data_IF_207246769453
#
_entry.id   IF_207246769453
#
_cell.length_a   1.000
_cell.length_b   1.000
_cell.length_c   1.000
_cell.angle_alpha   90.00
_cell.angle_beta   90.00
_cell.angle_gamma   90.00
#
_symmetry.space_group_name_H-M   'P 1'
#
loop_
_entity.id
_entity.type
_entity.pdbx_description
1 polymer ?
#
# COMPACT_ATOMS: atom_id res chain seq x y z
N UNK A 1 2.05 10.52 24.35
CA UNK A 1 2.82 9.64 24.50
C UNK A 1 2.64 9.12 22.71
N UNK A 2 3.23 9.02 22.22
CA UNK A 2 3.46 8.99 20.54
C UNK A 2 2.70 7.97 20.25
N UNK A 3 1.98 7.64 19.33
CA UNK A 3 1.29 6.58 19.50
C UNK A 3 2.03 5.46 18.28
N UNK A 4 3.06 5.59 17.95
CA UNK A 4 4.07 5.30 16.84
C UNK A 4 5.36 5.50 17.66
N UNK A 5 5.84 3.76 17.24
CA UNK A 5 7.57 3.39 17.40
C UNK A 5 7.71 5.06 17.35
N UNK A 6 9.61 4.90 17.84
CA UNK A 6 10.77 5.86 17.37
C UNK A 6 10.85 6.38 16.30
N UNK A 7 10.58 7.46 15.90
CA UNK A 7 10.68 7.99 14.29
C UNK A 7 12.35 7.98 13.64
N UNK A 8 12.48 6.48 13.52
CA UNK A 8 14.01 6.75 13.09
C UNK A 8 14.34 5.72 11.95
N UNK A 9 15.13 5.37 11.43
CA UNK A 9 15.47 4.71 10.13
C UNK A 9 14.67 4.91 8.75
N UNK A 10 14.52 3.65 8.22
CA UNK A 10 13.16 4.07 6.60
C UNK A 10 12.17 2.92 7.12
N UNK A 11 10.89 3.75 6.54
CA UNK A 11 9.71 3.25 6.50
C UNK A 11 9.24 3.22 4.85
N UNK A 12 8.57 2.48 4.76
CA UNK A 12 7.80 1.98 3.37
C UNK A 12 6.09 1.83 4.25
N UNK A 13 5.55 2.34 3.59
CA UNK A 13 4.28 2.17 3.93
C UNK A 13 3.06 1.36 3.19
N UNK A 14 2.68 0.23 3.37
CA UNK A 14 1.85 -0.31 2.57
C UNK A 14 0.19 0.01 2.48
N UNK A 15 -0.42 0.92 1.45
CA UNK A 15 -1.68 1.63 2.03
C UNK A 15 -2.79 0.89 0.20
N UNK A 16 -3.88 0.76 0.71
CA UNK A 16 -5.21 0.23 -0.76
C UNK A 16 -6.44 0.31 0.17
N UNK A 17 -7.25 0.09 -0.94
CA UNK A 17 -8.77 -0.04 -0.53
C UNK A 17 -9.10 -1.49 0.50
N UNK A 18 -10.03 -1.75 1.17
CA UNK A 18 -10.11 -2.63 1.64
C UNK A 18 -10.38 -3.97 0.62
N UNK A 19 -10.04 -4.97 0.71
CA UNK A 19 -10.29 -6.20 -0.16
C UNK A 19 -9.28 -5.83 -1.67
N UNK A 20 -8.50 -5.06 -1.39
CA UNK A 20 -7.33 -4.53 -2.56
C UNK A 20 -6.41 -5.83 -2.66
N UNK A 21 -6.13 -6.72 -1.62
CA UNK A 21 -5.07 -7.85 -2.01
C UNK A 21 -3.60 -7.33 -1.09
N UNK A 22 -3.71 -6.25 -0.11
CA UNK A 22 -2.85 -5.58 0.48
C UNK A 22 -2.13 -6.72 1.34
N UNK A 23 -2.85 -7.41 2.40
CA UNK A 23 -2.09 -8.53 2.88
C UNK A 23 -1.29 -9.52 2.25
N UNK A 24 -2.13 -10.10 1.33
CA UNK A 24 -1.59 -11.07 -0.11
C UNK A 24 -0.49 -10.79 -0.43
N UNK A 25 -0.08 -9.33 -0.52
CA UNK A 25 0.99 -8.78 -1.49
C UNK A 25 2.09 -8.35 -0.10
N UNK A 26 2.03 -8.28 0.74
CA UNK A 26 2.93 -7.91 2.38
C UNK A 26 3.09 -9.74 2.58
N UNK A 27 2.37 -10.78 2.77
CA UNK A 27 2.76 -12.00 3.02
C UNK A 27 3.57 -12.79 2.01
N UNK A 28 3.54 -12.11 0.60
CA UNK A 28 3.98 -12.74 -0.36
C UNK A 28 5.65 -12.40 -0.72
N UNK A 29 5.37 -10.90 -0.31
CA UNK A 29 7.18 -9.83 -0.74
C UNK A 29 8.07 -10.41 0.43
N UNK A 30 7.53 -10.50 1.70
CA UNK A 30 8.21 -10.97 2.73
C UNK A 30 8.49 -12.69 3.10
N UNK A 31 7.29 -13.17 2.32
CA UNK A 31 7.59 -14.32 2.39
C UNK A 31 7.42 -15.20 4.07
N UNK A 32 6.86 -14.31 5.18
CA UNK A 32 6.17 -14.63 6.28
C UNK A 32 4.45 -14.76 6.19
N UNK A 33 4.18 -16.02 6.74
CA UNK A 33 2.52 -16.22 6.93
C UNK A 33 2.56 -15.49 8.25
N UNK A 34 1.53 -14.30 8.08
CA UNK A 34 0.63 -13.15 9.19
C UNK A 34 1.85 -12.11 9.63
N UNK A 35 2.08 -11.49 8.53
CA UNK A 35 2.66 -10.36 8.72
C UNK A 35 1.99 -8.86 8.53
N UNK A 36 0.71 -9.62 8.03
CA UNK A 36 -0.62 -8.88 7.88
C UNK A 36 -1.59 -10.15 8.04
N UNK A 37 -2.60 -9.78 8.84
CA UNK A 37 -3.26 -10.69 9.04
C UNK A 37 -4.68 -10.37 7.92
N UNK A 38 -5.04 -11.73 6.86
CA UNK A 38 -5.76 -11.92 5.82
C UNK A 38 -6.98 -12.17 6.24
N UNK A 39 -7.86 -11.20 6.62
CA UNK A 39 -9.24 -11.41 7.36
C UNK A 39 -10.40 -10.97 6.18
N UNK A 40 -11.02 -11.99 6.55
CA UNK A 40 -11.97 -12.30 5.15
C UNK A 40 -13.12 -11.32 5.39
N UNK A 41 -13.20 -10.24 6.66
CA UNK A 41 -14.11 -9.86 7.14
C UNK A 41 -13.90 -8.19 7.36
N UNK A 42 -14.34 -7.38 6.81
CA UNK A 42 -14.23 -5.68 6.13
C UNK A 42 -14.14 -4.92 7.84
N UNK A 43 -13.27 -4.51 8.46
CA UNK A 43 -13.60 -3.90 9.37
C UNK A 43 -12.09 -4.06 10.33
N UNK A 44 -11.50 -5.22 10.04
CA UNK A 44 -10.71 -5.72 11.89
C UNK A 44 -9.66 -5.08 11.88
N UNK A 45 -8.87 -4.37 10.83
CA UNK A 45 -7.36 -3.94 10.76
C UNK A 45 -7.98 -2.07 10.72
N UNK A 46 -7.85 -1.97 12.34
CA UNK A 46 -7.94 -0.36 12.68
C UNK A 46 -6.81 0.05 13.42
N UNK A 47 -5.70 -0.70 12.97
CA UNK A 47 -4.58 -0.13 13.32
C UNK A 47 -3.05 0.17 12.71
N UNK A 48 -2.64 0.75 13.20
CA UNK A 48 -1.40 0.60 11.89
C UNK A 48 0.04 -0.24 12.70
N UNK A 49 0.31 -0.87 11.43
CA UNK A 49 1.06 -1.79 12.27
C UNK A 49 2.43 -1.85 11.60
N UNK A 50 3.81 -2.04 12.56
CA UNK A 50 4.76 -1.84 11.81
C UNK A 50 5.67 -3.06 12.11
N UNK A 51 6.36 -2.93 11.32
CA UNK A 51 7.19 -4.61 11.20
C UNK A 51 8.94 -4.35 11.12
N UNK A 52 9.24 -4.45 11.77
CA UNK A 52 10.79 -4.40 11.30
C UNK A 52 11.19 -5.45 10.17
N UNK A 53 12.17 -5.12 9.17
CA UNK A 53 12.22 -5.98 8.31
C UNK A 53 14.25 -6.35 7.86
N UNK A 54 14.57 -5.08 8.65
CA UNK A 54 16.09 -5.09 8.97
C UNK A 54 16.02 -4.30 10.22
N UNK A 55 17.54 -3.75 10.95
CA UNK A 55 17.96 -3.20 11.66
C UNK A 55 17.24 -1.94 11.47
N UNK A 56 17.37 -1.21 10.12
CA UNK A 56 16.75 0.19 10.16
C UNK A 56 15.84 0.68 8.85
N UNK A 57 15.17 -0.75 8.75
CA UNK A 57 14.02 -0.78 7.49
C UNK A 57 12.68 -1.58 8.07
N UNK A 58 11.80 -0.52 8.17
CA UNK A 58 10.28 -0.64 8.43
C UNK A 58 9.27 -0.90 7.52
N UNK A 59 8.52 -1.71 7.66
CA UNK A 59 7.29 -2.05 6.57
C UNK A 59 6.11 -1.53 7.72
N UNK A 60 5.29 -0.89 6.68
CA UNK A 60 4.14 -0.57 7.91
C UNK A 60 2.91 -0.44 7.34
N UNK A 61 1.99 -1.44 7.85
CA UNK A 61 0.42 -1.91 6.90
C UNK A 61 -0.37 -1.05 7.43
N UNK A 62 -0.66 -0.32 6.86
CA UNK A 62 -1.70 1.00 6.83
C UNK A 62 -3.05 0.30 6.79
N UNK A 63 -4.07 0.38 7.33
CA UNK A 63 -5.30 0.15 7.36
C UNK A 63 -6.36 0.54 6.44
N UNK A 64 -6.78 -0.12 5.52
CA UNK A 64 -7.67 -0.22 4.42
C UNK A 64 -8.70 0.71 4.44
N UNK A 65 -8.68 1.75 3.25
CA UNK A 65 -9.46 2.66 2.96
C UNK A 65 -10.56 2.23 2.85
N UNK A 66 -12.05 3.37 1.97
CA UNK A 66 -13.07 2.56 1.71
C UNK A 66 -14.02 1.67 2.62
N UNK A 67 -13.66 1.36 3.79
CA UNK A 67 -14.75 0.77 4.28
C UNK A 67 -16.14 1.50 4.54
N UNK A 68 -16.93 1.06 4.18
CA UNK A 68 -18.31 1.14 3.81
C UNK A 68 -19.56 1.41 5.51
N UNK A 69 -19.13 0.06 5.98
CA UNK A 69 -19.38 -0.14 7.27
C UNK A 69 -18.89 0.50 8.63
N UNK A 70 -18.15 1.17 8.89
CA UNK A 70 -17.72 1.98 10.10
C UNK A 70 -18.65 3.35 10.12
N UNK A 71 -18.80 3.94 11.61
CA UNK A 71 -19.13 5.08 11.53
C UNK A 71 -18.78 6.43 10.95
N UNK A 72 -19.13 6.90 10.59
CA UNK A 72 -18.63 8.72 10.60
C UNK A 72 -17.52 9.08 11.80
N UNK A 73 -17.67 8.63 12.93
CA UNK A 73 -16.70 8.84 13.82
C UNK A 73 -15.63 8.28 13.56
N UNK A 74 -15.58 6.81 14.18
CA UNK A 74 -14.46 6.11 13.60
C UNK A 74 -13.40 6.34 12.11
N UNK A 75 -14.28 6.64 11.53
CA UNK A 75 -13.93 7.09 9.99
C UNK A 75 -13.29 8.31 10.39
N UNK A 76 -13.37 9.55 11.24
CA UNK A 76 -13.06 10.45 11.28
C UNK A 76 -11.62 10.72 12.12
N UNK A 77 -11.48 9.51 13.14
CA UNK A 77 -10.76 9.47 14.03
C UNK A 77 -9.14 8.16 12.76
N UNK A 78 -9.77 7.41 12.00
CA UNK A 78 -8.70 7.03 11.19
C UNK A 78 -7.96 7.95 10.11
N UNK A 79 -8.57 8.49 9.42
CA UNK A 79 -8.29 10.17 8.40
C UNK A 79 -7.52 10.59 9.52
N UNK A 80 -7.74 10.90 10.51
CA UNK A 80 -6.94 12.24 11.58
C UNK A 80 -5.52 11.21 12.01
N UNK A 81 -5.68 9.63 12.47
CA UNK A 81 -4.51 8.95 12.52
C UNK A 81 -3.48 8.71 11.32
N UNK A 82 -4.37 8.39 10.35
CA UNK A 82 -3.19 8.15 9.09
C UNK A 82 -2.70 9.59 8.63
N UNK A 83 -3.32 10.54 8.76
CA UNK A 83 -3.00 12.19 8.15
C UNK A 83 -1.83 12.46 8.74
N UNK A 84 -1.66 12.50 10.19
CA UNK A 84 -0.38 12.45 11.39
C UNK A 84 0.03 11.49 11.11
N UNK A 85 0.24 10.43 10.74
CA UNK A 85 1.43 9.37 10.39
C UNK A 85 1.77 9.89 9.18
N UNK A 86 1.51 10.49 8.11
CA UNK A 86 2.10 10.71 6.88
C UNK A 86 2.67 12.01 6.99
N UNK A 87 2.13 12.86 7.89
CA UNK A 87 2.56 14.40 7.74
C UNK A 87 3.88 14.38 8.77
N UNK A 88 3.77 13.66 9.83
CA UNK A 88 5.28 13.43 10.86
C UNK A 88 6.20 13.24 11.10
N UNK A 89 5.74 11.49 10.33
CA UNK A 89 6.87 10.93 9.96
C UNK A 89 8.13 11.14 8.80
N UNK A 90 9.17 11.50 9.44
CA UNK A 90 10.51 11.63 8.74
C UNK A 90 11.31 10.52 8.15
N UNK A 91 10.88 9.29 9.02
CA UNK A 91 11.51 7.62 8.57
C UNK A 91 10.36 7.20 7.19
N UNK A 92 9.71 7.81 6.90
CA UNK A 92 8.51 7.25 5.63
C UNK A 92 9.52 7.84 4.68
N UNK A 93 10.20 6.88 4.08
CA UNK A 93 10.59 6.85 2.65
C UNK A 93 9.85 7.04 1.04
N UNK A 94 8.50 6.28 1.44
CA UNK A 94 7.79 5.40 0.29
C UNK A 94 6.66 5.21 0.53
N UNK A 95 5.62 4.84 -0.54
CA UNK A 95 4.49 4.20 0.16
C UNK A 95 4.41 3.09 -1.46
N UNK A 96 3.60 2.11 -0.50
CA UNK A 96 3.35 1.37 -1.54
C UNK A 96 1.71 0.86 -2.02
N UNK A 97 1.69 1.82 -3.05
CA UNK A 97 -0.38 1.67 -2.76
C UNK A 97 -0.74 0.22 -3.75
N UNK A 98 -1.72 -0.44 -3.35
CA UNK A 98 -2.12 -1.65 -3.77
C UNK A 98 -3.63 -1.14 -4.03
N UNK A 99 -3.58 -1.59 -5.66
CA UNK A 99 -4.95 -1.88 -6.48
C UNK A 99 -5.03 -2.61 -6.61
N UNK A 100 -6.62 -3.47 -6.70
CA UNK A 100 -7.06 -4.55 -7.19
C UNK A 100 -7.29 -4.35 -8.79
N UNK A 101 -6.26 -4.86 -9.95
CA UNK A 101 -5.88 -4.72 -11.56
C UNK A 101 -7.16 -4.77 -12.18
N UNK A 102 -8.79 -5.87 -11.36
CA UNK A 102 -9.66 -5.60 -11.99
C UNK A 102 -10.49 -4.87 -11.79
N UNK A 103 -10.40 -3.67 -11.29
CA UNK A 103 -11.32 -2.46 -10.78
C UNK A 103 -10.63 -0.90 -10.96
N UNK A 104 -9.73 -1.17 -11.30
CA UNK A 104 -8.78 -0.04 -12.18
C UNK A 104 -8.42 1.30 -10.91
N UNK A 105 -7.94 2.35 -11.08
CA UNK A 105 -8.04 3.30 -10.10
C UNK A 105 -9.56 3.95 -9.72
N UNK A 106 -9.68 4.20 -8.69
CA UNK A 106 -10.86 4.58 -8.14
C UNK A 106 -10.96 5.81 -7.84
N UNK A 107 -11.92 6.68 -7.75
CA UNK A 107 -12.35 7.98 -6.95
C UNK A 107 -11.44 8.00 -5.55
N UNK A 108 -11.32 7.33 -4.41
CA UNK A 108 -10.88 7.31 -3.41
C UNK A 108 -8.91 6.49 -3.81
N UNK A 109 -8.76 6.27 -4.48
CA UNK A 109 -7.47 6.17 -4.57
C UNK A 109 -7.16 7.50 -5.19
N UNK A 110 -7.59 8.32 -6.17
CA UNK A 110 -7.33 9.29 -6.59
C UNK A 110 -7.27 10.97 -5.47
N UNK A 111 -8.14 10.60 -4.36
CA UNK A 111 -8.21 10.98 -3.08
C UNK A 111 -7.36 10.96 -2.24
N UNK A 112 -6.94 9.82 -2.55
CA UNK A 112 -5.52 9.51 -1.34
C UNK A 112 -4.01 10.05 -2.56
N UNK A 113 -3.99 9.97 -3.75
CA UNK A 113 -2.79 10.66 -4.40
C UNK A 113 -2.82 12.20 -4.57
N UNK A 114 -3.97 12.96 -4.54
CA UNK A 114 -3.72 13.98 -4.25
C UNK A 114 -3.31 14.44 -2.58
N UNK A 115 -3.43 14.07 -1.77
CA UNK A 115 -2.65 13.92 -0.33
C UNK A 115 -1.67 13.60 -0.11
N UNK A 116 -1.06 12.36 -1.13
CA UNK A 116 -0.16 11.85 -0.62
C UNK A 116 0.65 12.60 -1.30
N UNK A 117 0.50 13.76 -2.73
CA UNK A 117 1.27 13.67 -3.41
C UNK A 117 1.98 14.94 -3.10
N UNK A 118 1.92 15.93 -2.59
CA UNK A 118 2.27 17.19 -1.76
C UNK A 118 3.55 16.81 -1.38
N UNK A 119 3.78 15.41 -0.35
CA UNK A 119 4.55 14.86 0.34
C UNK A 119 5.82 14.70 -0.56
N UNK A 120 6.25 14.67 -1.64
CA UNK A 120 7.25 14.29 -2.40
C UNK A 120 8.05 13.04 -1.87
N UNK A 121 7.22 12.30 -1.70
CA UNK A 121 8.09 10.97 -1.30
C UNK A 121 7.56 10.03 -2.46
N UNK A 122 8.25 8.73 -2.22
CA UNK A 122 8.72 7.87 -3.33
C UNK A 122 6.86 6.97 -3.27
N UNK A 123 6.38 6.71 -4.50
CA UNK A 123 4.85 6.77 -4.83
C UNK A 123 5.60 4.73 -5.69
N UNK A 124 5.31 3.83 -5.00
CA UNK A 124 5.00 2.47 -6.30
C UNK A 124 3.11 2.10 -6.05
N UNK A 125 2.95 1.42 -7.37
CA UNK A 125 1.53 1.07 -7.52
C UNK A 125 2.03 -0.33 -7.44
N UNK A 126 1.33 -0.87 -6.91
CA UNK A 126 1.08 -2.86 -7.44
C UNK A 126 -0.40 -3.00 -7.77
N UNK A 127 -0.56 -3.06 -8.94
CA UNK A 127 -2.05 -4.02 -9.46
C UNK A 127 -1.93 -5.17 -9.27
N UNK A 128 -2.50 -5.81 -8.13
CA UNK A 128 -2.64 -7.16 -7.64
C UNK A 128 -3.91 -7.76 -8.35
N UNK A 129 -3.89 -9.09 -7.97
CA UNK A 129 -4.99 -10.19 -8.79
C UNK A 129 -5.04 -9.93 -10.11
N UNK A 130 -3.16 -9.72 -10.89
CA UNK A 130 -3.49 -9.81 -12.02
C UNK A 130 -3.34 -11.53 -12.75
N UNK A 131 -3.32 -12.44 -12.07
CA UNK A 131 -3.71 -13.89 -12.32
C UNK A 131 -5.33 -13.89 -13.30
N UNK A 132 -6.24 -12.93 -12.25
CA UNK A 132 -7.96 -12.92 -12.91
C UNK A 132 -7.78 -12.05 -13.88
N UNK A 133 -6.99 -11.91 -14.73
CA UNK A 133 -6.98 -10.86 -15.89
C UNK A 133 -6.25 -11.91 -16.88
N UNK A 134 -6.62 -11.75 -18.14
CA UNK A 134 -6.58 -11.83 -19.61
C UNK A 134 -5.17 -10.66 -19.99
N UNK A 135 -4.02 -11.27 -20.52
CA UNK A 135 -2.97 -10.71 -21.00
C UNK A 135 -3.53 -9.55 -21.68
N UNK A 136 -4.47 -9.24 -22.02
CA UNK A 136 -4.61 -8.12 -23.01
C UNK A 136 -5.51 -6.65 -21.56
N UNK A 137 -6.36 -7.73 -21.13
CA UNK A 137 -6.52 -6.72 -19.61
C UNK A 137 -5.67 -6.41 -18.65
N UNK A 138 -4.47 -7.29 -18.60
CA UNK A 138 -3.59 -6.44 -17.72
C UNK A 138 -2.74 -5.77 -18.66
N UNK A 139 -2.33 -5.51 -19.81
CA UNK A 139 -2.27 -4.35 -20.06
C UNK A 139 -3.10 -3.30 -20.10
N UNK A 140 -4.03 -3.01 -20.56
CA UNK A 140 -5.52 -2.08 -20.55
C UNK A 140 -4.99 -1.76 -18.96
N UNK A 141 -5.24 -2.42 -17.57
CA UNK A 141 -4.90 -1.73 -16.87
C UNK A 141 -3.74 -1.27 -16.45
N UNK A 142 -2.87 -1.83 -17.12
CA UNK A 142 -1.05 -0.61 -16.93
C UNK A 142 -1.15 0.42 -17.60
N UNK A 143 -1.88 0.68 -18.77
CA UNK A 143 -1.96 1.75 -19.17
C UNK A 143 -3.19 2.65 -18.83
N UNK A 144 -4.25 1.97 -18.36
CA UNK A 144 -5.17 3.31 -17.62
C UNK A 144 -4.81 3.31 -15.99
N UNK A 145 -3.67 2.87 -15.45
CA UNK A 145 -3.48 3.21 -14.04
C UNK A 145 -2.26 4.49 -14.69
N UNK A 146 -1.27 3.98 -15.71
CA UNK A 146 0.16 4.98 -15.84
C UNK A 146 -0.74 6.61 -16.47
N UNK A 147 -2.05 6.29 -17.10
CA UNK A 147 -2.78 7.52 -17.65
C UNK A 147 -3.22 8.55 -16.22
N UNK A 148 -3.70 7.59 -15.15
CA UNK A 148 -3.78 8.43 -13.93
C UNK A 148 -2.82 8.82 -13.22
N UNK A 149 -1.70 7.77 -13.05
CA UNK A 149 -0.81 8.17 -11.97
C UNK A 149 0.49 8.68 -12.63
N UNK A 150 0.41 9.12 -14.18
CA UNK A 150 1.36 9.88 -14.49
C UNK A 150 3.02 9.10 -14.49
N UNK A 151 4.24 9.91 -14.55
CA UNK A 151 5.41 9.99 -13.96
C UNK A 151 5.28 9.87 -12.72
N UNK A 152 4.99 10.04 -11.48
CA UNK A 152 4.67 10.08 -10.40
C UNK A 152 5.09 9.09 -9.76
N UNK A 153 4.86 8.06 -9.88
CA UNK A 153 4.66 6.59 -9.06
C UNK A 153 5.41 5.49 -10.67
N UNK A 154 5.99 4.62 -9.57
CA UNK A 154 6.34 3.46 -10.83
C UNK A 154 4.98 2.39 -10.57
N UNK A 155 4.86 1.71 -12.10
CA UNK A 155 3.31 0.56 -11.77
C UNK A 155 4.31 -0.65 -12.16
N UNK A 156 3.00 -1.44 -11.31
CA UNK A 156 3.73 -3.12 -11.51
C UNK A 156 2.33 -4.03 -11.42
N UNK A 157 2.58 -5.21 -12.24
CA UNK A 157 1.15 -6.48 -11.82
C UNK A 157 1.93 -6.82 -11.20
N UNK A 158 0.97 -7.67 -10.68
CA UNK A 158 1.48 -8.68 -9.14
C UNK A 158 0.43 -9.35 -8.85
N UNK A 159 0.50 -10.98 -8.61
CA UNK A 159 -0.01 -11.47 -8.84
C UNK A 159 0.70 -12.76 -7.18
N UNK A 160 0.00 -12.14 -5.89
CA UNK A 160 0.43 -13.01 -4.67
C UNK A 160 0.40 -15.19 -4.75
N UNK A 161 -0.59 -15.14 -5.40
CA UNK A 161 -1.33 -16.24 -6.01
C UNK A 161 -0.69 -17.22 -6.83
N UNK A 162 0.34 -16.48 -7.92
CA UNK A 162 1.37 -17.26 -8.98
C UNK A 162 2.47 -16.99 -8.58
N UNK A 163 2.68 -15.46 -7.67
CA UNK A 163 4.18 -15.09 -7.21
C UNK A 163 4.61 -14.49 -8.14
N UNK A 164 3.92 -13.94 -9.41
CA UNK A 164 4.24 -12.89 -10.34
C UNK A 164 4.45 -11.66 -9.93
N UNK A 165 5.66 -10.79 -10.12
CA UNK A 165 5.43 -9.30 -9.69
C UNK A 165 6.88 -9.34 -8.52
N UNK A 166 7.05 -10.10 -7.56
CA UNK A 166 7.52 -10.12 -6.11
C UNK A 166 9.32 -9.80 -6.77
N UNK A 167 9.76 -10.39 -7.49
CA UNK A 167 11.28 -10.10 -7.31
C UNK A 167 11.21 -8.38 -7.77
N UNK A 168 10.05 -7.93 -8.43
CA UNK A 168 10.16 -6.09 -8.76
C UNK A 168 9.70 -5.53 -7.83
N UNK A 169 8.76 -6.17 -7.01
CA UNK A 169 8.64 -5.36 -5.75
C UNK A 169 9.77 -4.98 -4.80
N UNK A 170 10.61 -6.43 -4.19
CA UNK A 170 11.60 -6.70 -4.00
C UNK A 170 12.78 -5.56 -4.44
N UNK A 171 13.12 -5.69 -5.23
CA UNK A 171 13.88 -4.61 -6.29
C UNK A 171 13.42 -2.81 -5.57
N UNK A 172 12.18 -2.74 -5.84
CA UNK A 172 11.80 -1.40 -6.01
C UNK A 172 11.62 -1.03 -3.97
N UNK A 173 11.35 -1.87 -3.71
CA UNK A 173 11.60 -1.74 -1.81
C UNK A 173 12.96 -1.39 -1.37
N UNK A 174 13.88 -2.00 -2.06
CA UNK A 174 15.43 -2.14 -1.70
C UNK A 174 15.95 -0.65 -2.12
N UNK A 175 15.42 0.27 -3.48
CA UNK A 175 15.71 1.13 -4.06
C UNK A 175 14.84 2.50 -2.94
N UNK A 176 13.72 2.05 -2.69
CA UNK A 176 13.31 3.15 -2.02
C UNK A 176 13.93 3.06 -0.33
N UNK A 177 14.11 2.21 0.18
CA UNK A 177 15.19 1.95 0.89
C UNK A 177 16.87 2.65 1.05
N UNK A 178 17.37 3.03 -0.12
CA UNK A 178 18.35 2.76 -0.63
C UNK A 178 19.84 2.38 -0.32
N UNK A 179 19.17 1.22 -0.18
CA UNK A 179 20.01 -0.05 -0.28
C UNK A 179 21.08 -0.60 -1.97
#
# INVERSE_FOLDING_TARGET
>A
MSQFPEDSGSEIAFVGRSNAGKSTALNAIFKRKNIAKTSKTPGRTQLINFFDVDDDCRVVDLPGYGFAAVSKEKRKQWDELISDYFRTRDALKGVFLIIDSRRMVTELDRLFLDFYLPLGKSLHVILTKSDKLKKLGQIEALQSTQTSFGKVATIQLFSGTKKDGIAIAKQRLCEIFEY
#
